data_IF_371038747602
#
_entry.id   IF_371038747602
#
_cell.length_a   1.000
_cell.length_b   1.000
_cell.length_c   1.000
_cell.angle_alpha   90.00
_cell.angle_beta   90.00
_cell.angle_gamma   90.00
#
_symmetry.space_group_name_H-M   'P 1'
#
loop_
_entity.id
_entity.type
_entity.pdbx_description
1 polymer ?
#
# COMPACT_ATOMS: atom_id res chain seq x y z
N UNK A 1 -26.16 52.29 -38.25
CA UNK A 1 -26.65 52.79 -37.10
C UNK A 1 -27.61 51.83 -36.13
N UNK A 2 -27.15 51.07 -35.43
CA UNK A 2 -28.49 50.31 -34.35
C UNK A 2 -27.85 49.29 -33.64
N UNK A 3 -27.43 50.17 -32.47
CA UNK A 3 -26.80 48.88 -31.39
C UNK A 3 -27.59 47.81 -30.83
N UNK A 4 -27.32 46.99 -30.74
CA UNK A 4 -28.24 45.51 -29.67
C UNK A 4 -27.34 45.92 -28.31
N UNK A 5 -27.80 46.63 -27.56
CA UNK A 5 -27.45 46.68 -26.13
C UNK A 5 -28.04 45.27 -25.67
N UNK A 6 -26.66 44.74 -24.56
CA UNK A 6 -27.22 43.65 -24.09
C UNK A 6 -28.20 43.94 -22.75
N UNK A 7 -28.89 42.94 -22.01
CA UNK A 7 -29.64 43.65 -21.11
C UNK A 7 -28.91 43.30 -20.05
N UNK A 8 -28.68 44.54 -19.00
CA UNK A 8 -28.37 44.41 -17.57
C UNK A 8 -29.18 43.51 -16.54
N UNK A 9 -28.82 42.54 -16.60
CA UNK A 9 -28.85 41.43 -15.35
C UNK A 9 -28.59 42.77 -14.08
N UNK A 10 -30.18 42.83 -13.86
CA UNK A 10 -30.38 43.51 -11.57
C UNK A 10 -29.44 42.92 -10.70
N UNK A 11 -28.56 43.79 -10.50
CA UNK A 11 -27.49 43.76 -9.44
C UNK A 11 -28.60 43.14 -7.87
N UNK A 12 -28.92 42.30 -7.66
CA UNK A 12 -29.64 41.52 -6.46
C UNK A 12 -28.70 42.03 -5.08
N UNK A 13 -29.30 42.64 -4.42
CA UNK A 13 -28.85 43.33 -3.20
C UNK A 13 -28.28 42.31 -2.32
N UNK A 14 -26.98 42.17 -1.87
CA UNK A 14 -26.76 41.36 -0.87
C UNK A 14 -27.36 41.24 -0.15
N UNK A 15 -27.74 40.21 0.72
CA UNK A 15 -28.09 40.35 2.09
C UNK A 15 -27.16 40.99 3.11
N UNK A 16 -27.63 42.17 3.93
CA UNK A 16 -26.30 41.86 5.13
C UNK A 16 -25.40 40.92 5.75
N UNK A 17 -24.48 41.32 5.99
CA UNK A 17 -23.52 40.04 7.44
C UNK A 17 -24.40 39.58 8.19
N UNK A 18 -24.76 38.80 8.76
CA UNK A 18 -25.56 37.71 9.95
C UNK A 18 -24.12 38.60 10.81
N UNK A 19 -24.56 39.18 12.34
CA UNK A 19 -23.63 39.33 13.25
C UNK A 19 -23.19 38.24 13.87
N UNK A 20 -22.15 37.92 14.04
CA UNK A 20 -21.13 36.64 14.94
C UNK A 20 -21.09 36.76 16.13
N UNK A 21 -22.20 36.91 17.10
CA UNK A 21 -22.52 36.91 18.55
C UNK A 21 -20.64 36.08 19.10
N UNK A 22 -20.03 36.79 19.54
CA UNK A 22 -18.60 36.41 19.83
C UNK A 22 -19.04 36.12 21.17
N UNK A 23 -19.01 34.95 21.38
CA UNK A 23 -18.94 33.63 22.67
C UNK A 23 -18.52 34.24 23.56
N UNK A 24 -18.28 34.92 24.83
CA UNK A 24 -17.15 35.12 25.76
C UNK A 24 -16.53 33.46 25.97
N UNK A 25 -14.79 33.87 25.68
CA UNK A 25 -14.20 32.96 26.62
C UNK A 25 -14.77 32.82 28.17
N UNK A 26 -14.93 31.94 28.44
CA UNK A 26 -14.91 31.52 29.72
C UNK A 26 -13.42 31.02 30.22
N UNK A 27 -12.79 32.11 31.37
CA UNK A 27 -11.51 31.87 31.78
C UNK A 27 -11.85 30.59 33.02
N UNK A 28 -11.66 29.34 32.54
CA UNK A 28 -11.74 28.15 33.36
C UNK A 28 -10.50 28.72 34.61
N UNK A 29 -11.24 27.82 35.86
CA UNK A 29 -10.16 28.07 37.07
C UNK A 29 -9.35 26.72 36.82
N UNK A 30 -8.00 26.91 37.90
CA UNK A 30 -7.06 25.35 37.69
C UNK A 30 -7.68 24.75 38.49
N UNK A 31 -8.32 23.41 38.26
CA UNK A 31 -8.63 22.14 38.45
C UNK A 31 -7.45 21.28 38.21
N UNK A 32 -6.94 20.60 39.32
CA UNK A 32 -6.37 19.24 39.38
C UNK A 32 -5.94 18.14 38.46
N UNK A 33 -4.83 18.17 38.09
CA UNK A 33 -4.99 16.84 36.92
C UNK A 33 -5.09 15.19 37.21
N UNK A 34 -6.19 15.12 37.34
CA UNK A 34 -7.48 13.76 37.29
C UNK A 34 -7.69 13.08 36.39
N UNK A 35 -6.93 12.37 35.81
CA UNK A 35 -6.93 11.53 34.69
C UNK A 35 -8.30 11.56 33.70
N UNK A 36 -7.73 12.55 32.49
CA UNK A 36 -8.00 12.38 31.21
C UNK A 36 -8.64 11.30 30.58
N UNK A 37 -9.88 10.58 31.11
CA UNK A 37 -10.14 9.16 30.35
C UNK A 37 -10.37 9.84 28.98
N UNK A 38 -9.55 9.19 28.03
CA UNK A 38 -9.83 9.36 26.53
C UNK A 38 -11.11 7.92 26.55
N UNK A 39 -12.24 9.13 26.21
CA UNK A 39 -12.86 8.18 25.54
C UNK A 39 -12.67 7.41 24.37
N UNK A 40 -12.06 6.02 24.61
CA UNK A 40 -11.54 5.61 23.58
C UNK A 40 -12.42 4.09 23.24
N UNK A 41 -14.23 4.65 22.95
CA UNK A 41 -14.87 3.31 22.42
C UNK A 41 -15.77 3.78 21.05
N UNK A 42 -15.40 4.48 20.16
CA UNK A 42 -15.99 4.52 19.02
C UNK A 42 -15.65 3.84 18.22
N UNK A 43 -16.40 2.80 17.70
CA UNK A 43 -15.83 1.63 16.41
C UNK A 43 -14.79 2.92 15.40
N UNK A 44 -13.78 2.42 15.24
CA UNK A 44 -12.69 3.02 14.95
C UNK A 44 -12.67 2.82 13.62
N UNK A 45 -13.49 3.62 12.93
CA UNK A 45 -13.35 4.12 11.16
C UNK A 45 -12.16 5.24 11.33
N UNK A 46 -10.97 4.81 11.58
CA UNK A 46 -9.89 5.87 11.52
C UNK A 46 -9.89 6.40 9.88
N UNK A 47 -9.82 7.86 9.39
CA UNK A 47 -9.84 7.82 8.21
C UNK A 47 -8.95 7.76 7.02
N UNK A 48 -8.88 7.45 6.17
CA UNK A 48 -7.49 7.24 5.41
C UNK A 48 -7.04 8.37 5.44
N UNK A 49 -5.73 7.86 5.66
CA UNK A 49 -4.66 8.86 5.46
C UNK A 49 -3.47 8.78 4.98
N UNK A 50 -2.96 10.28 4.41
CA UNK A 50 -1.82 9.95 3.20
C UNK A 50 -0.45 8.90 4.24
N UNK A 51 -0.57 9.23 6.06
CA UNK A 51 0.29 8.84 6.89
C UNK A 51 0.76 7.16 6.31
N UNK A 52 -1.01 6.44 6.05
CA UNK A 52 -0.80 5.52 5.94
C UNK A 52 -0.24 4.64 4.98
N UNK A 53 0.71 5.27 3.88
CA UNK A 53 1.71 4.78 2.94
C UNK A 53 2.48 4.46 3.74
N UNK A 54 2.96 4.57 5.18
CA UNK A 54 3.86 4.27 5.53
C UNK A 54 3.75 3.00 5.66
N UNK A 55 2.95 2.01 5.68
CA UNK A 55 2.56 0.50 5.18
C UNK A 55 3.44 -0.41 4.43
N UNK A 56 3.23 0.97 3.20
CA UNK A 56 3.84 0.50 1.84
C UNK A 56 5.38 0.62 2.00
N UNK A 57 5.62 1.77 2.49
CA UNK A 57 7.28 1.88 2.42
C UNK A 57 7.93 1.04 3.66
N UNK A 58 7.02 0.50 4.37
CA UNK A 58 7.62 -0.73 5.14
C UNK A 58 7.90 -1.96 4.56
N UNK A 59 7.33 -2.10 3.23
CA UNK A 59 7.23 -3.14 2.67
C UNK A 59 7.89 -2.72 0.88
N UNK A 60 7.16 -3.24 0.44
CA UNK A 60 7.76 -2.95 -1.32
C UNK A 60 7.78 -1.53 -1.88
N UNK A 61 7.05 -0.70 -1.09
CA UNK A 61 7.20 0.64 -1.51
C UNK A 61 8.07 1.29 -1.65
N UNK A 62 8.65 2.36 -2.40
CA UNK A 62 8.80 3.18 -2.79
C UNK A 62 9.09 4.89 -2.27
N UNK A 63 9.95 5.90 -1.83
CA UNK A 63 9.44 7.15 -1.72
C UNK A 63 10.14 8.12 -2.85
N UNK A 64 10.13 8.67 -3.47
CA UNK A 64 10.64 9.56 -4.61
C UNK A 64 10.35 10.97 -4.34
N UNK A 65 11.60 11.99 -4.31
CA UNK A 65 11.43 13.82 -3.44
C UNK A 65 11.19 14.01 -4.94
N UNK A 66 10.86 15.30 -5.47
CA UNK A 66 11.58 15.85 -6.17
C UNK A 66 10.64 17.68 -5.97
N UNK A 67 11.40 18.94 -5.97
CA UNK A 67 10.79 19.92 -6.22
C UNK A 67 10.17 20.65 -4.70
N UNK A 68 10.52 20.03 -3.56
CA UNK A 68 9.49 19.96 -2.53
C UNK A 68 8.44 18.88 -2.66
N UNK A 69 8.15 18.20 -3.42
CA UNK A 69 6.57 17.69 -3.44
C UNK A 69 7.92 15.74 -3.43
N UNK A 70 6.80 14.91 -2.54
CA UNK A 70 6.94 13.77 -2.89
C UNK A 70 6.04 12.73 -3.54
N UNK A 71 6.27 11.73 -3.75
CA UNK A 71 5.55 10.94 -4.52
C UNK A 71 5.86 8.98 -3.84
N UNK A 72 5.02 8.16 -3.59
CA UNK A 72 5.08 6.71 -3.78
C UNK A 72 4.48 5.98 -5.02
N UNK A 73 5.87 5.43 -4.84
CA UNK A 73 5.36 4.12 -5.97
C UNK A 73 5.28 2.88 -5.21
N UNK A 74 5.26 1.52 -6.09
CA UNK A 74 5.19 0.09 -5.39
C UNK A 74 4.73 -0.46 -6.55
N UNK A 75 5.68 -1.72 -7.04
CA UNK A 75 5.70 -2.66 -8.14
C UNK A 75 4.84 -3.86 -7.34
N UNK A 76 3.56 -4.29 -8.32
CA UNK A 76 2.96 -5.11 -7.89
C UNK A 76 2.76 -6.29 -9.02
N UNK A 77 2.31 -7.10 -8.88
CA UNK A 77 1.88 -8.41 -9.43
C UNK A 77 0.44 -8.59 -9.54
N UNK A 78 -0.24 -9.00 -10.31
CA UNK A 78 -1.09 -9.41 -10.48
C UNK A 78 -2.34 -8.11 -10.52
N UNK A 79 -3.63 -8.03 -11.39
CA UNK A 79 -4.40 -6.82 -11.66
C UNK A 79 -4.50 -6.02 -11.02
N UNK A 80 -5.46 -7.13 -10.19
CA UNK A 80 -6.28 -7.05 -8.85
C UNK A 80 -5.54 -5.92 -7.94
N UNK A 81 -4.39 -6.11 -7.60
CA UNK A 81 -3.49 -5.47 -6.79
C UNK A 81 -3.88 -3.80 -6.96
N UNK A 82 -3.40 -3.37 -8.56
CA UNK A 82 -3.85 -2.25 -9.19
C UNK A 82 -4.80 -1.50 -8.70
N UNK A 83 -5.56 -2.24 -8.87
CA UNK A 83 -7.57 -2.05 -8.77
C UNK A 83 -7.47 -1.35 -6.90
N UNK A 84 -7.04 -2.15 -6.31
CA UNK A 84 -7.39 -1.92 -5.03
C UNK A 84 -6.42 -0.83 -4.53
N UNK A 85 -5.47 -1.08 -4.52
CA UNK A 85 -4.21 0.06 -4.56
C UNK A 85 -4.45 2.04 -5.21
N UNK A 86 -5.35 1.80 -6.39
CA UNK A 86 -5.63 3.18 -6.91
C UNK A 86 -6.82 3.33 -6.03
N UNK A 87 -7.73 2.62 -5.60
CA UNK A 87 -8.68 2.62 -4.83
C UNK A 87 -8.54 3.54 -3.45
N UNK A 88 -7.46 2.40 -2.55
CA UNK A 88 -6.89 2.92 -1.47
C UNK A 88 -5.86 4.55 -1.39
N UNK A 89 -5.36 4.95 -2.88
CA UNK A 89 -4.73 6.03 -2.71
C UNK A 89 -5.64 7.26 -3.07
N UNK A 90 -7.36 6.82 -4.12
CA UNK A 90 -8.12 7.98 -4.09
C UNK A 90 -8.79 8.12 -2.05
N UNK A 91 -9.12 7.13 -2.18
CA UNK A 91 -9.73 7.31 -0.52
C UNK A 91 -9.00 8.46 0.49
N UNK A 92 -7.76 8.60 0.28
CA UNK A 92 -6.76 8.94 0.98
C UNK A 92 -6.60 10.91 -0.15
N UNK A 93 -7.19 11.19 -1.06
CA UNK A 93 -7.63 12.14 -1.52
C UNK A 93 -6.02 12.23 -2.37
N UNK A 94 -5.46 11.25 -2.89
CA UNK A 94 -4.39 11.57 -3.60
C UNK A 94 -4.83 10.82 -5.39
N UNK A 95 -3.69 11.31 -6.08
CA UNK A 95 -4.12 11.11 -7.56
C UNK A 95 -2.89 9.60 -7.71
N UNK A 96 -3.29 9.01 -8.53
CA UNK A 96 -2.73 7.27 -8.99
C UNK A 96 -2.70 7.65 -9.92
N UNK A 97 -1.36 7.01 -10.73
CA UNK A 97 -1.47 5.99 -11.96
C UNK A 97 -0.61 5.38 -11.94
N UNK A 98 -0.92 4.25 -12.81
CA UNK A 98 -0.14 3.14 -12.81
C UNK A 98 0.57 2.49 -14.57
N UNK A 99 1.53 1.89 -14.65
CA UNK A 99 1.43 1.37 -15.76
C UNK A 99 2.33 -0.05 -16.14
N UNK A 100 2.07 -0.72 -16.85
CA UNK A 100 3.06 -2.17 -16.99
C UNK A 100 4.50 -1.64 -17.20
N UNK A 101 5.51 -2.74 -16.46
CA UNK A 101 6.61 -2.48 -16.19
C UNK A 101 7.34 -3.26 -17.40
N UNK A 102 8.01 -3.04 -18.49
CA UNK A 102 8.55 -3.77 -19.44
C UNK A 102 9.51 -4.52 -18.56
N UNK A 103 9.43 -5.85 -19.40
CA UNK A 103 10.38 -7.09 -19.21
C UNK A 103 11.90 -6.59 -19.42
N UNK A 104 13.19 -6.45 -18.41
CA UNK A 104 14.32 -6.18 -18.63
C UNK A 104 14.76 -7.55 -19.33
N UNK A 105 14.64 -7.98 -20.58
CA UNK A 105 15.11 -9.23 -21.01
C UNK A 105 16.22 -9.38 -21.08
N UNK A 106 17.10 -10.47 -19.84
CA UNK A 106 18.30 -10.67 -20.05
C UNK A 106 19.25 -10.49 -21.31
N UNK A 107 20.48 -9.52 -21.26
CA UNK A 107 21.09 -9.26 -22.40
C UNK A 107 21.78 -10.47 -22.92
N UNK A 108 21.49 -10.89 -24.04
CA UNK A 108 22.57 -12.31 -24.27
C UNK A 108 23.37 -11.70 -24.59
N UNK A 109 24.53 -12.19 -23.65
CA UNK A 109 25.86 -12.07 -23.38
C UNK A 109 26.56 -13.61 -23.54
N UNK A 110 27.07 -14.21 -24.68
CA UNK A 110 27.86 -15.19 -24.87
C UNK A 110 27.11 -16.29 -25.91
N UNK A 111 26.59 -16.16 -26.66
CA UNK A 111 26.14 -16.52 -28.57
C UNK A 111 28.00 -16.62 -28.93
N UNK A 112 28.72 -17.31 -27.86
CA UNK A 112 30.10 -17.84 -28.43
C UNK A 112 29.88 -19.42 -28.54
N UNK A 113 29.52 -19.72 -29.67
CA UNK A 113 29.22 -21.06 -30.92
C UNK A 113 30.07 -22.13 -29.75
N UNK A 114 28.99 -23.40 -29.20
CA UNK A 114 29.64 -24.22 -28.94
C UNK A 114 28.51 -25.34 -30.10
N UNK A 115 29.28 -25.43 -31.05
CA UNK A 115 28.81 -26.45 -31.82
C UNK A 115 29.12 -27.73 -31.03
N UNK A 116 28.00 -28.36 -30.61
CA UNK A 116 27.68 -29.67 -29.92
C UNK A 116 27.03 -30.65 -31.39
N UNK A 117 28.14 -31.25 -31.55
CA UNK A 117 28.11 -32.19 -32.43
C UNK A 117 27.61 -33.35 -32.22
N UNK A 118 25.87 -33.74 -33.36
CA UNK A 118 24.94 -34.28 -33.07
C UNK A 118 25.38 -35.98 -32.98
N UNK A 119 24.98 -36.35 -31.88
CA UNK A 119 25.01 -37.93 -31.83
C UNK A 119 23.24 -38.18 -31.37
N UNK A 120 23.59 -39.31 -32.36
CA UNK A 120 21.67 -39.60 -32.62
C UNK A 120 21.18 -40.11 -31.45
N UNK A 121 19.87 -40.03 -31.33
CA UNK A 121 18.78 -40.58 -30.20
C UNK A 121 18.34 -42.25 -30.41
N UNK A 122 18.64 -42.68 -29.35
CA UNK A 122 18.32 -43.98 -29.54
C UNK A 122 16.52 -44.40 -29.21
N UNK A 123 15.90 -45.05 -29.39
CA UNK A 123 14.83 -45.26 -29.20
C UNK A 123 14.10 -45.79 -28.07
N UNK A 124 13.31 -44.97 -27.15
CA UNK A 124 12.39 -44.98 -26.13
C UNK A 124 12.74 -44.22 -25.09
N UNK A 125 12.14 -43.35 -25.27
CA UNK A 125 11.63 -42.17 -24.38
C UNK A 125 10.04 -41.10 -25.12
N UNK A 126 9.04 -41.32 -24.12
CA UNK A 126 7.53 -41.36 -24.12
C UNK A 126 7.83 -39.30 -24.19
N UNK A 127 7.29 -38.61 -24.84
CA UNK A 127 6.91 -36.78 -24.62
C UNK A 127 5.67 -37.14 -23.81
N UNK A 128 6.53 -36.94 -22.57
CA UNK A 128 5.31 -36.02 -21.35
C UNK A 128 6.59 -35.77 -20.39
N UNK A 129 7.10 -34.52 -20.24
CA UNK A 129 6.00 -33.65 -19.62
C UNK A 129 5.99 -31.83 -20.26
N UNK A 130 5.02 -31.32 -19.91
CA UNK A 130 4.64 -29.90 -20.36
C UNK A 130 5.60 -29.43 -20.20
N UNK A 131 6.59 -29.11 -21.32
CA UNK A 131 7.31 -27.55 -21.07
C UNK A 131 6.62 -26.51 -20.26
N UNK A 132 6.71 -25.89 -19.06
CA UNK A 132 6.10 -24.83 -18.54
C UNK A 132 6.90 -23.59 -19.30
N UNK A 133 6.37 -22.99 -20.44
CA UNK A 133 6.66 -21.76 -20.79
C UNK A 133 6.86 -20.98 -19.84
N UNK A 134 8.00 -20.37 -19.95
CA UNK A 134 8.41 -19.88 -18.38
C UNK A 134 7.63 -18.17 -18.76
N UNK A 135 6.35 -18.18 -18.50
CA UNK A 135 5.31 -17.11 -19.07
C UNK A 135 5.96 -15.91 -17.96
N UNK A 136 6.81 -14.89 -18.30
CA UNK A 136 7.04 -13.70 -17.32
C UNK A 136 5.61 -13.08 -17.05
N UNK A 137 5.52 -13.70 -15.36
CA UNK A 137 4.87 -13.03 -14.58
C UNK A 137 4.45 -11.19 -15.05
N UNK A 138 3.18 -10.98 -15.88
CA UNK A 138 3.27 -9.31 -15.91
C UNK A 138 3.46 -8.61 -14.52
N UNK A 139 3.98 -7.30 -14.34
CA UNK A 139 4.57 -6.63 -13.44
C UNK A 139 3.98 -5.01 -13.85
N UNK A 140 3.61 -4.14 -12.66
CA UNK A 140 2.47 -3.28 -12.68
C UNK A 140 3.42 -1.94 -11.71
N UNK A 141 3.69 -1.01 -12.56
CA UNK A 141 4.06 -0.09 -11.35
C UNK A 141 2.77 0.65 -10.75
N UNK A 142 2.33 0.65 -9.68
CA UNK A 142 1.41 1.75 -9.31
C UNK A 142 1.75 2.85 -8.22
N UNK A 143 1.81 4.01 -8.57
CA UNK A 143 2.37 5.33 -8.27
C UNK A 143 0.93 6.73 -7.92
N UNK A 144 1.87 7.29 -6.95
CA UNK A 144 0.93 8.92 -6.70
C UNK A 144 1.29 9.60 -7.36
N UNK A 145 0.41 10.79 -7.81
CA UNK A 145 1.03 12.12 -8.28
C UNK A 145 2.49 12.84 -7.40
N UNK A 146 2.94 13.43 -7.86
CA UNK A 146 3.75 14.10 -7.05
C UNK A 146 2.82 14.99 -6.24
N UNK A 147 3.27 15.53 -4.62
CA UNK A 147 2.10 16.11 -3.70
C UNK A 147 2.52 16.59 -2.58
N UNK A 148 2.29 17.73 -2.41
CA UNK A 148 2.89 18.42 -1.46
C UNK A 148 2.29 17.36 0.12
N UNK A 149 1.22 16.55 -0.12
CA UNK A 149 0.02 15.88 1.07
C UNK A 149 1.00 14.94 1.85
N UNK A 150 2.06 14.65 0.77
CA UNK A 150 3.00 13.60 1.34
C UNK A 150 4.71 13.85 1.96
N UNK A 151 4.48 15.19 1.92
CA UNK A 151 5.96 15.83 2.76
C UNK A 151 5.93 15.50 4.13
N UNK A 152 4.67 15.46 4.94
CA UNK A 152 5.26 15.29 6.17
C UNK A 152 5.74 13.65 6.54
N UNK A 153 5.05 12.59 5.82
CA UNK A 153 5.78 11.22 5.50
C UNK A 153 6.84 11.32 5.06
N UNK A 154 7.26 12.35 3.89
CA UNK A 154 8.47 12.42 3.02
C UNK A 154 9.65 12.84 4.21
N UNK A 155 9.25 13.92 4.79
CA UNK A 155 10.32 14.23 6.36
C UNK A 155 10.93 13.22 7.00
N UNK A 156 9.72 12.66 7.72
CA UNK A 156 9.81 11.44 8.63
C UNK A 156 10.82 10.15 8.03
N UNK A 157 10.53 9.86 7.08
CA UNK A 157 11.17 8.52 6.24
C UNK A 157 12.44 8.98 6.02
N UNK A 158 13.50 8.14 6.06
CA UNK A 158 13.67 6.79 6.65
C UNK A 158 13.49 6.17 8.43
N UNK A 159 14.03 7.20 9.04
CA UNK A 159 14.11 7.67 10.41
C UNK A 159 12.75 6.68 11.70
N UNK A 160 11.50 7.42 11.02
CA UNK A 160 10.34 6.75 11.37
C UNK A 160 9.93 5.28 11.10
N UNK A 161 11.02 4.26 10.19
CA UNK A 161 10.34 3.06 10.01
C UNK A 161 11.22 1.87 11.66
N UNK A 162 12.15 2.58 12.10
CA UNK A 162 12.34 2.09 13.24
C UNK A 162 11.54 2.58 14.05
N UNK A 163 10.28 3.43 14.39
CA UNK A 163 9.87 3.24 15.57
C UNK A 163 8.29 3.35 14.77
N UNK A 164 7.91 2.43 14.05
CA UNK A 164 6.64 2.46 13.06
C UNK A 164 6.20 1.39 13.49
N UNK A 165 4.60 2.12 14.05
CA UNK A 165 2.90 1.41 14.23
C UNK A 165 2.64 0.64 13.16
N UNK A 166 2.11 -0.28 13.14
CA UNK A 166 1.44 -0.75 11.75
C UNK A 166 0.04 -1.27 12.07
N UNK A 167 -0.83 0.25 11.83
CA UNK A 167 -2.06 0.30 12.39
C UNK A 167 -2.60 -0.53 11.36
N UNK A 168 -4.26 -0.50 11.42
CA UNK A 168 -5.22 -1.45 10.36
C UNK A 168 -4.81 -1.25 8.71
N UNK A 169 -5.14 0.18 8.42
CA UNK A 169 -4.79 1.11 7.63
C UNK A 169 -3.49 0.61 6.93
N UNK A 170 -2.11 0.70 7.77
CA UNK A 170 -0.87 0.67 6.94
C UNK A 170 -0.81 -0.85 6.75
N UNK A 171 -1.49 -2.02 7.67
CA UNK A 171 -1.50 -3.49 7.17
C UNK A 171 -2.02 -3.67 5.84
N UNK A 172 -3.33 -3.17 5.58
CA UNK A 172 -4.12 -3.35 4.70
C UNK A 172 -3.24 -2.40 3.12
N UNK A 173 -3.05 -1.72 3.09
CA UNK A 173 -1.82 -1.24 2.01
C UNK A 173 -0.76 -1.89 1.49
N UNK A 174 0.03 -2.52 2.89
CA UNK A 174 1.33 -3.58 2.82
C UNK A 174 0.15 -4.91 1.89
N UNK A 175 -1.05 -5.69 2.55
CA UNK A 175 -1.27 -6.94 2.36
C UNK A 175 -2.07 -6.58 0.38
N UNK A 176 -2.40 -5.60 0.87
CA UNK A 176 -2.96 -5.28 -0.65
C UNK A 176 -1.67 -5.15 -2.04
N UNK A 177 -0.56 -4.64 -1.53
CA UNK A 177 0.61 -4.65 -2.45
C UNK A 177 1.07 -5.88 -2.45
N UNK A 178 1.23 -6.12 -1.29
CA UNK A 178 2.54 -7.94 -1.01
C UNK A 178 2.18 -8.63 -0.18
N UNK A 179 0.79 -8.99 -0.03
CA UNK A 179 0.24 -10.28 0.62
C UNK A 179 -0.37 -11.35 -0.35
N UNK A 180 -0.02 -12.34 0.63
CA UNK A 180 0.18 -13.68 0.06
C UNK A 180 -0.62 -14.67 0.62
N UNK A 181 -1.58 -15.54 0.82
CA UNK A 181 -1.85 -16.87 1.32
C UNK A 181 -0.80 -18.04 1.34
N UNK A 182 -0.60 -18.71 1.94
CA UNK A 182 0.01 -19.55 2.15
C UNK A 182 -0.43 -21.01 2.82
N UNK A 183 -0.03 -21.91 2.40
CA UNK A 183 -0.57 -23.39 3.51
C UNK A 183 -0.63 -22.93 5.01
N UNK A 184 -1.18 -22.81 5.86
CA UNK A 184 -1.25 -22.69 6.93
C UNK A 184 -0.79 -21.64 7.88
N UNK A 185 -0.39 -20.54 6.50
CA UNK A 185 0.34 -18.82 7.19
C UNK A 185 -0.05 -18.01 6.14
N UNK A 186 0.00 -16.56 6.66
CA UNK A 186 0.74 -15.93 5.31
C UNK A 186 1.23 -15.07 5.03
N UNK A 187 1.68 -14.99 3.76
CA UNK A 187 3.39 -14.18 3.19
C UNK A 187 2.66 -12.79 3.21
N UNK A 188 3.61 -11.35 3.64
CA UNK A 188 3.75 -10.07 3.99
C UNK A 188 4.88 -10.11 2.62
N UNK A 189 5.71 -9.71 1.03
CA UNK A 189 6.80 -9.14 0.64
C UNK A 189 7.18 -8.43 1.49
N UNK A 190 8.49 -8.70 1.35
CA UNK A 190 9.60 -7.74 2.12
C UNK A 190 10.22 -6.76 1.03
N UNK A 191 10.93 -5.70 1.11
CA UNK A 191 12.11 -4.87 0.23
C UNK A 191 13.58 -5.53 1.05
N UNK A 192 14.10 -6.95 0.42
CA UNK A 192 15.61 -6.78 1.67
C UNK A 192 16.40 -5.50 1.60
N UNK A 193 16.32 -4.65 0.84
CA UNK A 193 16.82 -3.46 1.41
C UNK A 193 16.33 -2.58 2.90
N UNK A 194 15.40 -3.12 3.26
CA UNK A 194 14.67 -2.49 4.34
C UNK A 194 15.32 -3.33 5.47
N UNK A 195 15.13 -2.75 6.59
CA UNK A 195 15.53 -3.46 7.82
C UNK A 195 14.74 -4.01 8.80
N UNK A 196 15.22 -5.36 8.18
CA UNK A 196 14.08 -7.05 8.89
C UNK A 196 14.06 -6.57 10.26
N UNK A 197 14.94 -6.34 10.84
CA UNK A 197 15.13 -6.36 12.79
C UNK A 197 13.56 -5.48 12.79
N UNK A 198 13.70 -4.02 12.26
CA UNK A 198 12.77 -2.86 12.95
C UNK A 198 11.35 -3.49 12.18
N UNK A 199 11.43 -4.48 11.04
CA UNK A 199 10.12 -4.26 10.41
C UNK A 199 9.56 -5.75 11.50
N UNK A 200 10.59 -6.50 11.75
CA UNK A 200 9.61 -7.70 12.76
C UNK A 200 9.51 -7.37 14.14
N UNK A 201 10.23 -6.22 14.58
CA UNK A 201 9.94 -6.05 15.92
C UNK A 201 8.39 -4.83 16.07
N UNK A 202 8.22 -4.40 14.54
CA UNK A 202 6.76 -3.67 14.06
C UNK A 202 5.48 -4.99 14.47
N UNK A 203 5.86 -5.66 13.58
CA UNK A 203 5.07 -6.77 13.06
C UNK A 203 4.40 -7.35 14.51
N UNK A 204 5.70 -7.86 15.49
CA UNK A 204 5.17 -8.19 16.94
C UNK A 204 4.57 -7.55 17.60
N UNK A 205 4.66 -6.20 17.83
CA UNK A 205 4.29 -5.06 18.46
C UNK A 205 3.04 -5.17 18.15
N UNK A 206 2.18 -5.52 16.70
CA UNK A 206 0.96 -5.60 16.25
C UNK A 206 0.64 -6.89 16.45
N UNK A 207 0.85 -7.65 16.99
CA UNK A 207 0.43 -9.18 17.32
C UNK A 207 0.51 -10.31 16.30
N UNK A 208 1.61 -9.81 15.32
CA UNK A 208 1.55 -11.04 14.07
C UNK A 208 2.94 -11.25 13.92
N UNK A 209 3.46 -11.46 15.56
CA UNK A 209 5.02 -12.11 15.15
C UNK A 209 4.97 -13.46 13.96
N UNK A 210 6.07 -13.57 13.63
CA UNK A 210 6.14 -14.73 12.13
C UNK A 210 7.80 -14.68 11.87
N UNK A 211 8.05 -15.02 10.66
CA UNK A 211 9.73 -15.29 10.63
C UNK A 211 10.06 -14.29 9.05
N UNK A 212 10.78 -13.92 9.29
CA UNK A 212 11.35 -13.47 7.70
C UNK A 212 12.08 -14.49 7.21
N UNK A 213 12.44 -14.72 5.84
CA UNK A 213 12.68 -15.83 5.08
C UNK A 213 13.98 -15.58 4.44
N UNK A 214 15.27 -16.40 4.37
CA UNK A 214 16.63 -15.83 4.63
C UNK A 214 17.09 -15.07 3.63
N UNK A 215 16.46 -15.38 2.21
CA UNK A 215 16.49 -13.74 1.15
C UNK A 215 16.14 -12.57 1.69
N UNK A 216 15.08 -12.57 2.51
CA UNK A 216 14.91 -10.94 3.58
C UNK A 216 13.46 -10.49 2.65
N UNK A 217 13.34 -11.35 1.81
CA UNK A 217 12.37 -10.57 0.45
C UNK A 217 10.59 -10.92 1.66
N UNK A 218 10.55 -11.88 2.15
CA UNK A 218 9.59 -12.25 2.83
C UNK A 218 8.78 -12.31 4.68
N UNK A 219 7.77 -11.98 5.02
CA UNK A 219 7.85 -12.25 6.26
C UNK A 219 6.53 -13.41 6.25
N UNK A 220 6.77 -14.40 6.71
CA UNK A 220 5.52 -15.46 7.09
C UNK A 220 5.00 -15.51 8.17
N UNK A 221 3.32 -14.98 8.31
CA UNK A 221 3.06 -14.94 9.81
C UNK A 221 2.43 -16.73 9.56
N UNK A 222 2.53 -16.95 10.95
CA UNK A 222 1.51 -18.58 11.07
C UNK A 222 1.13 -18.45 12.09
N UNK A 223 0.05 -19.27 12.11
CA UNK A 223 -0.82 -19.84 13.48
C UNK A 223 -2.45 -19.17 13.41
N UNK A 224 -3.21 -19.63 13.75
CA UNK A 224 -5.17 -19.75 13.90
C UNK A 224 -5.12 -18.27 14.77
N UNK A 225 -4.66 -17.67 15.66
CA UNK A 225 -4.96 -16.67 16.13
C UNK A 225 -4.13 -15.42 16.03
N UNK A 226 -3.03 -15.61 14.82
CA UNK A 226 -2.62 -14.39 14.65
C UNK A 226 -3.01 -13.84 13.38
N UNK A 227 -3.69 -15.17 12.66
CA UNK A 227 -4.31 -14.85 11.23
C UNK A 227 -5.48 -14.41 11.31
N UNK A 228 -5.86 -14.47 12.16
CA UNK A 228 -7.31 -14.05 12.71
C UNK A 228 -7.17 -12.36 13.18
N UNK A 229 -6.03 -12.38 13.75
CA UNK A 229 -5.64 -11.15 13.49
C UNK A 229 -5.04 -9.90 13.19
N UNK A 230 -4.68 -10.74 11.83
CA UNK A 230 -4.44 -9.97 11.01
C UNK A 230 -5.41 -9.50 10.01
N UNK A 231 -6.43 -10.80 9.67
CA UNK A 231 -8.04 -10.18 9.03
C UNK A 231 -8.61 -9.20 9.61
N UNK A 232 -8.81 -9.08 11.07
CA UNK A 232 -9.09 -8.04 12.05
C UNK A 232 -8.44 -6.84 11.60
N UNK A 233 -7.61 -6.80 11.73
CA UNK A 233 -6.52 -5.25 11.44
C UNK A 233 -6.44 -5.08 10.04
N UNK A 234 -6.83 -5.46 8.87
CA UNK A 234 -6.61 -5.91 7.67
C UNK A 234 -8.18 -5.42 6.73
N UNK A 235 -9.38 -5.52 7.97
CA UNK A 235 -10.52 -4.77 7.44
C UNK A 235 -11.20 -6.13 6.25
N UNK A 236 -12.45 -5.73 5.98
CA UNK A 236 -13.31 -5.70 4.77
C UNK A 236 -11.97 -6.25 3.82
N UNK A 237 -11.94 -7.35 2.97
CA UNK A 237 -11.81 -7.63 1.71
C UNK A 237 -11.90 -6.75 0.34
N UNK A 238 -11.51 -5.99 -0.01
CA UNK A 238 -12.03 -5.13 -1.30
C UNK A 238 -12.42 -5.78 -2.33
N UNK A 239 -13.31 -5.51 -3.20
CA UNK A 239 -14.00 -6.06 -4.44
C UNK A 239 -13.40 -7.05 -5.24
N UNK A 240 -12.58 -6.17 -5.57
CA UNK A 240 -11.41 -6.28 -7.30
C UNK A 240 -10.25 -7.49 -6.20
N UNK A 241 -9.86 -7.73 -5.18
CA UNK A 241 -9.51 -8.43 -4.51
C UNK A 241 -9.78 -9.96 -4.42
N UNK A 242 -9.01 -11.21 -5.09
CA UNK A 242 -10.03 -12.49 -5.20
C UNK A 242 -10.31 -12.98 -3.64
N UNK A 243 -11.08 -13.88 -3.72
CA UNK A 243 -11.42 -14.22 -1.91
C UNK A 243 -10.43 -14.85 -1.23
N UNK A 244 -9.80 -15.71 -2.19
CA UNK A 244 -8.32 -16.85 -1.56
C UNK A 244 -7.53 -16.01 -1.27
N UNK A 245 -7.65 -14.41 -1.87
CA UNK A 245 -6.09 -13.66 -1.63
C UNK A 245 -5.78 -12.86 -1.18
N UNK A 246 -6.54 -12.38 0.10
CA UNK A 246 -7.04 -11.79 1.19
C UNK A 246 -7.26 -12.30 2.48
N UNK A 247 -6.73 -11.62 3.81
CA UNK A 247 -6.77 -12.47 5.24
C UNK A 247 -8.40 -12.55 5.31
N UNK A 248 -8.50 -13.86 5.99
CA UNK A 248 -10.24 -14.11 6.36
C UNK A 248 -11.08 -14.61 5.22
N UNK A 249 -10.63 -14.19 3.70
CA UNK A 249 -11.13 -15.61 2.85
C UNK A 249 -11.03 -16.63 2.81
N UNK A 250 -11.64 -17.68 2.48
CA UNK A 250 -12.01 -18.95 2.21
C UNK A 250 -11.09 -19.84 1.88
N UNK A 251 -10.04 -19.12 2.29
CA UNK A 251 -8.91 -20.52 2.15
C UNK A 251 -7.89 -19.94 3.07
N UNK A 252 -7.71 -19.26 4.46
CA UNK A 252 -6.96 -19.13 5.60
C UNK A 252 -6.89 -19.86 6.43
#
# INVERSE_FOLDING_TARGET
>A
MTETGWPLIPRETLPPPIPVERRPHQRGVPGTPGGRQLSMFGAETIEPSPADLAGLLAGPGRLGRIGGTARVSVVVEEAWRVHVLVAEFVARNLTATWAPVPEEKPRDQDQDSIEVRAESPGPGETPGEEEILDTPVPRFEVRTAYSRRLNALAAAWPDAAAQLFLSGPRLRLWVAAAGSPRPGGFRLGLDPAKDARAIDAALVRAGLAGRVSEDGRSYLITGRRRLIRLAELVGIRPEAAPPESWPGGAGA
#
